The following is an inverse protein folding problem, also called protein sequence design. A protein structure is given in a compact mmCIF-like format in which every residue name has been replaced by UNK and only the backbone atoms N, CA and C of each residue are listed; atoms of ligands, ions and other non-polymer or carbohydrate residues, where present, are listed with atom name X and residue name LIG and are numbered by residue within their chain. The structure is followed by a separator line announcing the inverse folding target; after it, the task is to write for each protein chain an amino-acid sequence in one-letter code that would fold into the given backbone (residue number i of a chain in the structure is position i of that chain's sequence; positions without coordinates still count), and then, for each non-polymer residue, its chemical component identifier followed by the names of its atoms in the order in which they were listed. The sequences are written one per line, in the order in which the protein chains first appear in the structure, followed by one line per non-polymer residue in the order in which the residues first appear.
data_IF_060381862949
#
_entry.id   IF_060381862949
#
_cell.length_a   1.000
_cell.length_b   1.000
_cell.length_c   1.000
_cell.angle_alpha   90.00
_cell.angle_beta   90.00
_cell.angle_gamma   90.00
#
_symmetry.space_group_name_H-M   'P 1'
#
loop_
_entity.id
_entity.type
_entity.pdbx_description
1 polymer ?
#
# COMPACT_ATOMS: atom_id res chain seq x y z
N UNK A 1 26.91 4.07 2.79
CA UNK A 1 26.08 4.70 3.66
C UNK A 1 24.71 5.09 2.85
N UNK A 2 23.56 3.65 2.84
CA UNK A 2 22.24 3.85 1.97
C UNK A 2 21.51 4.28 3.05
N UNK A 3 21.12 6.11 2.39
CA UNK A 3 20.60 6.72 3.37
C UNK A 3 19.25 7.39 2.13
N UNK A 4 19.79 6.87 1.59
CA UNK A 4 18.61 7.81 0.01
C UNK A 4 17.45 6.90 -0.40
N UNK A 5 17.25 5.40 0.46
CA UNK A 5 15.81 4.52 -0.08
C UNK A 5 14.95 4.40 1.09
N UNK A 6 15.81 5.18 2.64
CA UNK A 6 14.66 4.92 3.37
C UNK A 6 13.67 6.33 4.28
N UNK A 7 14.51 7.33 3.31
CA UNK A 7 14.29 8.88 3.49
C UNK A 7 12.91 9.12 2.31
N UNK A 8 13.45 8.34 0.98
CA UNK A 8 12.16 8.19 0.15
C UNK A 8 10.97 7.69 0.55
N UNK A 9 11.07 6.57 1.21
CA UNK A 9 9.94 5.71 1.48
C UNK A 9 8.87 5.99 2.30
N UNK A 10 9.69 6.85 3.40
CA UNK A 10 8.75 7.67 4.37
C UNK A 10 7.92 8.77 3.73
N UNK A 11 8.44 9.85 3.14
CA UNK A 11 7.58 11.01 2.24
C UNK A 11 6.74 10.10 1.23
N UNK A 12 6.90 9.37 0.52
CA UNK A 12 5.87 8.28 -0.25
C UNK A 12 5.13 7.63 0.26
N UNK A 13 4.98 7.11 1.48
CA UNK A 13 4.00 6.66 2.32
C UNK A 13 2.61 8.15 3.14
N UNK A 14 3.41 9.01 3.36
CA UNK A 14 2.75 10.05 3.38
C UNK A 14 2.25 10.93 2.34
N UNK A 15 2.56 10.52 1.33
CA UNK A 15 1.77 10.96 -0.06
C UNK A 15 0.56 10.25 -0.18
N UNK A 16 0.89 8.48 -0.08
CA UNK A 16 0.15 7.94 -0.07
C UNK A 16 -1.58 7.91 0.69
N UNK A 17 -0.95 8.04 2.57
CA UNK A 17 -2.16 8.40 3.17
C UNK A 17 -2.70 9.73 2.47
N UNK A 18 -2.30 11.08 2.47
CA UNK A 18 -3.03 11.89 1.85
C UNK A 18 -3.88 11.83 1.01
N UNK A 19 -3.35 10.69 -0.21
CA UNK A 19 -4.43 10.58 -1.59
C UNK A 19 -5.41 9.66 -1.15
N UNK A 20 -5.19 8.54 0.40
CA UNK A 20 -6.40 8.45 0.40
C UNK A 20 -7.13 9.30 1.52
N UNK A 21 -6.85 10.09 1.83
CA UNK A 21 -8.00 10.75 2.61
C UNK A 21 -8.63 11.87 1.31
N UNK A 22 -8.00 12.36 0.36
CA UNK A 22 -8.48 13.12 -0.75
C UNK A 22 -9.35 12.30 -1.46
N UNK A 23 -9.45 11.18 -2.18
CA UNK A 23 -9.75 10.35 -3.04
C UNK A 23 -9.67 8.82 -2.33
N UNK A 24 -10.69 8.20 -1.25
CA UNK A 24 -11.05 7.04 -0.45
C UNK A 24 -11.36 5.98 -1.59
N UNK A 25 -11.57 6.17 -2.51
CA UNK A 25 -11.96 5.49 -3.63
C UNK A 25 -10.71 5.18 -4.70
N UNK A 26 -9.64 5.14 -4.33
CA UNK A 26 -8.18 5.27 -5.00
C UNK A 26 -7.46 3.79 -4.50
N UNK A 27 -8.19 2.81 -4.44
CA UNK A 27 -7.91 1.74 -3.95
C UNK A 27 -5.85 1.63 -4.40
N UNK A 28 -5.96 1.61 -5.88
CA UNK A 28 -4.05 1.83 -5.95
C UNK A 28 -3.23 2.11 -4.76
N UNK A 29 -3.50 3.76 -4.39
CA UNK A 29 -2.80 3.65 -3.58
C UNK A 29 -2.65 3.11 -2.12
N UNK A 30 -3.14 2.46 -1.57
CA UNK A 30 -3.13 1.11 -0.65
C UNK A 30 -1.74 -0.06 -1.27
N UNK A 31 -1.94 -0.16 -2.83
CA UNK A 31 -1.14 -1.34 -3.27
C UNK A 31 0.21 -0.77 -3.10
N UNK A 32 0.46 0.64 -4.16
CA UNK A 32 2.07 1.46 -3.66
C UNK A 32 2.58 1.37 -2.32
N UNK A 33 1.61 2.37 -1.25
CA UNK A 33 3.00 2.17 0.31
C UNK A 33 2.58 0.80 0.26
N UNK A 34 1.87 -0.22 0.64
CA UNK A 34 2.68 -1.77 0.82
C UNK A 34 4.03 -2.13 0.04
N UNK A 35 3.78 -1.67 -1.47
CA UNK A 35 5.41 -1.98 -2.23
C UNK A 35 6.30 -1.02 -1.54
N UNK A 36 5.90 0.24 -0.91
CA UNK A 36 7.16 1.11 -0.78
C UNK A 36 7.74 0.53 0.97
N UNK A 37 6.65 0.00 1.45
CA UNK A 37 6.67 -0.52 3.13
C UNK A 37 7.37 -2.11 3.14
N UNK A 38 7.49 -2.50 1.97
CA UNK A 38 8.27 -3.79 1.24
C UNK A 38 9.51 -3.49 1.08
N UNK A 39 9.70 -2.67 0.08
CA UNK A 39 10.75 -2.00 -0.16
C UNK A 39 11.76 -1.56 1.08
N UNK A 40 10.96 -1.08 2.21
CA UNK A 40 11.84 -0.37 3.66
C UNK A 40 11.81 -1.60 4.49
N UNK A 41 11.73 -2.63 3.92
CA UNK A 41 11.81 -3.77 5.38
C UNK A 41 10.70 -4.11 6.22
N UNK A 42 9.80 -3.28 6.11
CA UNK A 42 8.63 -3.13 6.40
C UNK A 42 7.45 -4.23 5.91
N UNK A 43 7.75 -5.13 6.07
CA UNK A 43 6.57 -6.29 5.59
C UNK A 43 5.34 -6.28 6.07
N UNK A 44 5.48 -6.51 7.86
CA UNK A 44 4.54 -6.50 8.72
C UNK A 44 3.37 -4.75 8.15
N UNK A 45 4.13 -3.93 8.43
CA UNK A 45 3.13 -2.78 7.60
C UNK A 45 2.25 -2.71 6.14
N UNK A 46 3.56 -3.59 5.38
CA UNK A 46 3.34 -3.96 4.25
C UNK A 46 1.76 -4.68 3.91
N UNK A 47 1.83 -5.45 4.55
CA UNK A 47 0.43 -6.77 5.04
C UNK A 47 -0.31 -5.96 5.68
N UNK A 48 -0.76 -5.05 6.55
CA UNK A 48 -1.64 -4.89 7.18
C UNK A 48 -2.18 -3.35 6.29
N UNK A 49 -1.38 -2.75 5.56
CA UNK A 49 -1.55 -1.92 3.98
C UNK A 49 -2.42 -2.59 3.40
N UNK A 50 -2.01 -3.74 3.11
CA UNK A 50 -2.79 -4.19 2.00
C UNK A 50 -4.32 -5.14 2.43
N UNK A 51 -4.06 -5.76 3.89
CA UNK A 51 -5.79 -6.05 4.34
C UNK A 51 -6.52 -5.14 4.25
N UNK A 52 -6.39 -3.67 4.90
CA UNK A 52 -7.07 -2.54 4.79
C UNK A 52 -7.09 -2.05 3.66
N UNK A 53 -6.44 -2.38 2.61
CA UNK A 53 -6.76 -1.57 1.07
C UNK A 53 -7.57 -2.54 0.67
N UNK A 54 -7.85 -3.72 0.77
CA UNK A 54 -8.56 -5.16 -0.08
C UNK A 54 -10.00 -4.82 0.72
N UNK A 55 -10.14 -4.77 2.04
CA UNK A 55 -11.52 -4.13 2.70
C UNK A 55 -12.20 -2.87 1.78
N UNK A 56 -11.43 -1.89 1.67
CA UNK A 56 -11.95 -0.37 1.05
C UNK A 56 -12.07 -0.56 -0.57
N UNK A 57 -11.40 -1.57 -1.60
CA UNK A 57 -11.50 -1.82 -2.53
C UNK A 57 -12.85 -2.97 -2.83
N UNK A 58 -12.99 -4.03 -1.67
CA UNK A 58 -14.42 -4.34 -1.48
C UNK A 58 -16.02 -3.39 -1.23
N UNK A 59 -15.57 -2.02 -0.31
CA UNK A 59 -16.59 -1.63 0.02
C UNK A 59 -16.68 -0.42 -1.16
N UNK A 60 -15.65 -0.02 -2.15
CA UNK A 60 -16.28 0.82 -3.39
C UNK A 60 -16.14 -0.16 -4.26
N UNK A 61 -15.67 -1.74 -4.32
CA UNK A 61 -16.97 -2.16 -5.63
C UNK A 61 -15.38 -2.04 -6.72
N UNK A 62 -13.86 -1.80 -6.08
CA UNK A 62 -12.71 -2.14 -7.10
C UNK A 62 -12.57 -3.40 -6.90
N UNK A 63 -13.02 -4.74 -7.93
CA UNK A 63 -12.49 -5.76 -8.08
C UNK A 63 -11.33 -5.90 -8.34
N UNK A 64 -10.63 -5.14 -9.26
CA UNK A 64 -9.73 -5.11 -9.97
C UNK A 64 -8.25 -5.01 -8.99
N UNK A 65 -8.66 -3.76 -8.00
CA UNK A 65 -7.76 -3.57 -7.02
C UNK A 65 -7.39 -4.10 -6.15
N UNK A 66 -8.61 -4.89 -5.53
CA UNK A 66 -8.95 -6.06 -4.40
C UNK A 66 -7.31 -7.63 -5.08
N UNK A 67 -8.23 -7.84 -6.28
CA UNK A 67 -7.85 -9.01 -7.09
C UNK A 67 -5.78 -8.69 -6.82
N UNK A 68 -5.30 -7.50 -7.59
CA UNK A 68 -3.81 -7.50 -7.26
C UNK A 68 -3.28 -7.35 -5.81
N UNK A 69 -3.73 -6.41 -4.86
CA UNK A 69 -3.60 -6.65 -3.62
C UNK A 69 -3.60 -7.69 -3.03
N UNK A 70 -4.86 -8.58 -2.93
CA UNK A 70 -4.26 -10.22 -2.84
C UNK A 70 -2.95 -10.40 -2.88
N UNK A 71 -3.58 -10.69 -4.56
CA UNK A 71 -2.30 -10.95 -5.58
C UNK A 71 -0.68 -10.96 -4.34
N UNK A 72 -0.52 -9.54 -4.04
CA UNK A 72 1.01 -9.14 -3.14
C UNK A 72 0.97 -9.30 -1.87
N UNK A 73 -0.30 -9.39 -1.31
CA UNK A 73 -0.26 -10.48 0.11
C UNK A 73 0.07 -11.38 -0.16
N UNK A 74 -0.37 -12.71 -0.84
CA UNK A 74 0.53 -13.59 -1.06
C UNK A 74 1.92 -13.99 -1.07
N UNK A 75 2.32 -12.61 -1.97
CA UNK A 75 3.80 -13.22 -2.44
C UNK A 75 4.43 -12.59 -1.50
N UNK A 76 3.98 -11.84 -0.34
CA UNK A 76 4.71 -11.27 0.84
C UNK A 76 5.30 -12.63 1.49
N UNK A 77 6.66 -12.47 1.73
CA UNK A 77 7.56 -13.22 2.10
C UNK A 77 7.83 -12.77 3.48
#
# INVERSE_FOLDING_TARGET
MEYSKSGNHTEAIAWFDRTMEVDPAYCYAWYHKARVQEQSGDTAGARKTLEDGIDQAAETGDQHAQEEMKMFLQNLQ
#
